data_IF_125403877038
#
_entry.id   IF_125403877038
#
_cell.length_a   1.000
_cell.length_b   1.000
_cell.length_c   1.000
_cell.angle_alpha   90.00
_cell.angle_beta   90.00
_cell.angle_gamma   90.00
#
_symmetry.space_group_name_H-M   'P 1'
#
loop_
_entity.id
_entity.type
_entity.pdbx_description
1 polymer ?
#
# COMPACT_ATOMS: atom_id res chain seq x y z
N UNK A 1 16.28 -4.12 -10.89
CA UNK A 1 16.92 -3.77 -12.73
C UNK A 1 15.83 -2.65 -12.74
N UNK A 2 16.07 -2.05 -14.22
CA UNK A 2 15.35 -0.66 -14.88
C UNK A 2 13.74 -0.64 -14.13
N UNK A 3 12.95 -1.40 -14.01
CA UNK A 3 11.53 -1.23 -14.01
C UNK A 3 11.63 -1.30 -12.93
N UNK A 4 12.28 -1.91 -11.75
CA UNK A 4 12.01 -1.46 -10.65
C UNK A 4 12.32 0.15 -10.50
N UNK A 5 12.99 0.56 -10.58
CA UNK A 5 13.78 1.83 -10.29
C UNK A 5 12.71 2.98 -10.84
N UNK A 6 11.77 2.45 -11.89
CA UNK A 6 10.87 3.40 -12.48
C UNK A 6 9.63 3.30 -11.69
N UNK A 7 9.43 1.96 -11.39
CA UNK A 7 7.64 1.90 -10.27
C UNK A 7 8.41 2.42 -9.18
N UNK A 8 9.27 2.49 -8.68
CA UNK A 8 9.73 3.13 -7.38
C UNK A 8 9.72 4.85 -7.34
N UNK A 9 10.18 5.01 -7.85
CA UNK A 9 9.78 6.49 -8.55
C UNK A 9 8.26 6.91 -9.03
N UNK A 10 7.83 5.84 -9.23
CA UNK A 10 5.94 6.16 -9.54
C UNK A 10 5.50 6.02 -8.26
N UNK A 11 5.61 5.18 -7.84
CA UNK A 11 5.37 4.85 -6.01
C UNK A 11 5.89 6.30 -5.27
N UNK A 12 6.80 6.68 -5.59
CA UNK A 12 7.00 7.82 -4.31
C UNK A 12 6.50 9.29 -4.87
N UNK A 13 6.20 9.42 -6.27
CA UNK A 13 5.26 10.05 -6.58
C UNK A 13 4.07 9.85 -6.21
N UNK A 14 3.38 8.86 -6.02
CA UNK A 14 1.94 8.52 -5.97
C UNK A 14 2.06 9.03 -4.05
N UNK A 15 2.65 8.66 -3.32
CA UNK A 15 2.97 9.13 -2.13
C UNK A 15 2.70 10.51 -1.51
N UNK A 16 3.70 10.98 -2.72
CA UNK A 16 3.25 12.80 -2.35
C UNK A 16 1.94 13.47 -2.63
N UNK A 17 0.77 12.62 -3.60
CA UNK A 17 -0.33 13.26 -3.49
C UNK A 17 -0.76 13.30 -2.45
N UNK A 18 -1.88 14.35 -1.83
CA UNK A 18 -2.81 15.13 -0.77
C UNK A 18 -3.67 13.46 -0.83
N UNK A 19 -3.92 13.34 -2.06
CA UNK A 19 -5.25 12.27 -1.74
C UNK A 19 -4.11 11.14 -0.81
N UNK A 20 -3.27 10.60 -1.28
CA UNK A 20 -2.81 8.93 -1.09
C UNK A 20 -2.00 9.39 0.46
N UNK A 21 -2.12 10.48 1.29
CA UNK A 21 -1.76 10.79 2.59
C UNK A 21 -2.50 9.33 3.48
N UNK A 22 -3.41 9.02 3.44
CA UNK A 22 -4.28 7.92 4.51
C UNK A 22 -3.57 6.74 4.18
N UNK A 23 -2.72 6.36 2.91
CA UNK A 23 -2.34 5.23 2.54
C UNK A 23 -0.82 5.37 2.35
N UNK A 24 -0.51 6.45 2.95
CA UNK A 24 1.13 6.40 2.88
C UNK A 24 1.95 5.81 3.98
N UNK A 25 1.38 4.76 5.07
CA UNK A 25 2.18 4.28 5.95
C UNK A 25 1.05 3.14 6.18
N UNK A 26 1.24 2.31 6.82
CA UNK A 26 0.36 1.00 7.65
C UNK A 26 -1.19 1.87 8.71
N UNK A 27 -1.83 1.45 7.88
CA UNK A 27 -3.64 2.19 8.48
C UNK A 27 -3.42 1.75 10.39
N UNK A 28 -3.09 3.14 11.00
CA UNK A 28 -3.16 2.71 12.74
C UNK A 28 -4.60 2.76 13.31
N UNK A 29 -5.11 1.65 12.57
CA UNK A 29 -6.35 1.36 13.65
C UNK A 29 -6.90 0.71 15.02
N UNK A 30 -5.08 1.09 15.91
CA UNK A 30 -4.67 0.96 17.34
C UNK A 30 -5.45 2.21 17.60
N UNK A 31 -4.53 3.74 17.32
CA UNK A 31 -5.21 4.79 17.49
C UNK A 31 -6.16 5.21 17.32
N UNK A 32 -6.87 4.73 16.41
CA UNK A 32 -8.16 4.86 15.25
C UNK A 32 -9.47 4.03 16.30
N UNK A 33 -8.99 3.47 17.57
CA UNK A 33 -9.85 2.49 18.21
C UNK A 33 -10.80 1.99 16.96
N UNK A 34 -9.84 1.17 16.37
CA UNK A 34 -10.95 0.11 15.47
C UNK A 34 -10.98 -1.47 15.47
N UNK A 35 -10.93 -2.18 16.52
CA UNK A 35 -10.63 -3.39 17.46
C UNK A 35 -10.64 -4.32 15.99
N UNK A 36 -11.73 -4.30 15.44
CA UNK A 36 -12.25 -5.21 14.14
C UNK A 36 -11.60 -5.18 13.01
N UNK A 37 -10.52 -4.00 12.75
CA UNK A 37 -9.39 -4.04 11.44
C UNK A 37 -9.35 -4.95 11.39
N UNK A 38 -8.18 -5.72 12.62
CA UNK A 38 -7.72 -7.13 11.86
C UNK A 38 -8.39 -8.29 11.69
N UNK A 39 -9.50 -8.28 12.17
CA UNK A 39 -10.66 -9.29 11.76
C UNK A 39 -11.29 -9.29 10.59
N UNK A 40 -11.27 -7.93 10.29
CA UNK A 40 -12.12 -7.59 8.55
C UNK A 40 -11.07 -7.44 7.10
N UNK A 41 -9.46 -6.95 7.64
CA UNK A 41 -8.51 -7.00 6.82
C UNK A 41 -7.44 -8.22 7.29
N UNK A 42 -7.63 -9.01 6.15
CA UNK A 42 -6.52 -10.62 6.50
C UNK A 42 -4.73 -10.19 6.04
N UNK A 43 -4.74 -9.04 5.12
CA UNK A 43 -3.60 -8.50 4.52
C UNK A 43 -3.32 -7.12 4.62
N UNK A 44 -3.29 -6.43 5.57
CA UNK A 44 -2.90 -5.11 5.37
C UNK A 44 -1.85 -4.50 4.33
N UNK A 45 -1.76 -3.35 3.61
CA UNK A 45 -0.86 -2.91 2.36
C UNK A 45 -1.11 -1.24 2.35
N UNK A 46 -0.34 -0.83 2.43
CA UNK A 46 0.03 0.91 2.25
C UNK A 46 1.13 1.16 1.43
N UNK A 47 1.32 2.16 0.92
CA UNK A 47 2.91 2.64 0.21
C UNK A 47 3.71 2.49 0.37
N UNK A 48 4.28 2.11 1.65
CA UNK A 48 5.55 2.56 2.69
C UNK A 48 6.17 0.96 2.21
N UNK A 49 5.16 0.09 2.55
CA UNK A 49 5.25 -1.63 2.31
C UNK A 49 5.44 -1.76 0.73
N UNK A 50 4.56 -0.89 -0.34
CA UNK A 50 5.23 -1.01 -1.68
C UNK A 50 6.22 -0.64 -1.80
N UNK A 51 6.95 0.11 -1.78
CA UNK A 51 8.13 1.25 -1.76
C UNK A 51 9.13 0.18 -0.86
N UNK A 52 9.34 -0.22 -0.14
CA UNK A 52 9.92 -1.26 0.51
C UNK A 52 10.30 -2.67 0.43
N UNK A 53 8.97 -3.04 -1.01
CA UNK A 53 9.22 -4.28 -1.16
C UNK A 53 10.00 -4.46 -2.74
N UNK A 54 9.68 -3.14 -3.36
CA UNK A 54 10.49 -2.66 -4.23
C UNK A 54 11.82 -1.99 -4.34
N UNK A 55 12.31 -1.50 -3.01
CA UNK A 55 13.52 -1.45 -2.54
C UNK A 55 14.07 -2.80 -2.71
N UNK A 56 13.42 -3.35 -1.46
CA UNK A 56 14.40 -5.13 -1.45
C UNK A 56 14.27 -5.97 -2.49
N UNK A 57 13.77 -5.74 -3.66
CA UNK A 57 13.26 -6.37 -4.89
C UNK A 57 12.28 -7.23 -4.72
N UNK A 58 11.72 -7.64 -4.40
CA UNK A 58 10.43 -8.66 -3.92
C UNK A 58 9.68 -8.82 -4.68
N UNK A 59 9.38 -7.80 -5.79
CA UNK A 59 8.78 -8.01 -6.95
C UNK A 59 8.97 -8.46 -7.89
N UNK A 60 8.83 -9.47 -8.28
CA UNK A 60 9.23 -9.93 -9.89
C UNK A 60 8.49 -9.57 -11.15
N UNK A 61 7.48 -8.58 -10.92
CA UNK A 61 7.05 -7.74 -11.99
C UNK A 61 6.12 -6.92 -11.73
N UNK A 62 5.89 -5.71 -12.80
CA UNK A 62 4.97 -4.39 -12.35
C UNK A 62 3.48 -4.69 -11.78
N UNK A 63 3.10 -6.21 -12.37
CA UNK A 63 1.90 -6.68 -12.13
C UNK A 63 1.69 -6.86 -10.88
N UNK A 64 2.84 -7.27 -10.15
CA UNK A 64 2.63 -8.07 -8.72
C UNK A 64 2.56 -6.54 -8.01
N UNK A 65 3.34 -5.10 -8.28
CA UNK A 65 3.36 -4.17 -7.90
C UNK A 65 1.30 -3.27 -7.99
N UNK A 66 1.02 -3.82 -9.00
CA UNK A 66 -0.36 -3.55 -9.15
C UNK A 66 -1.52 -4.41 -8.36
N UNK A 67 -1.11 -5.41 -8.46
CA UNK A 67 -2.16 -5.99 -6.97
C UNK A 67 -2.04 -5.61 -5.63
N UNK A 68 -1.01 -5.44 -5.44
CA UNK A 68 -0.76 -4.73 -3.78
C UNK A 68 -1.51 -2.65 -3.77
N UNK A 69 -1.26 -1.82 -4.91
CA UNK A 69 -1.90 -0.70 -4.95
C UNK A 69 -3.61 -1.38 -5.15
N UNK A 70 -3.90 -2.38 -5.49
CA UNK A 70 -5.57 -2.71 -6.04
C UNK A 70 -5.77 -2.87 -4.16
N UNK A 71 -5.29 -3.87 -3.41
CA UNK A 71 -5.15 -4.36 -1.98
C UNK A 71 -5.35 -3.35 -1.38
N UNK A 72 -4.58 -2.02 -1.45
CA UNK A 72 -4.81 -0.98 -0.61
C UNK A 72 -6.09 -0.61 -0.72
N UNK A 73 -6.94 -0.34 -2.06
CA UNK A 73 -7.56 0.06 -2.40
C UNK A 73 -9.13 -0.46 -1.96
N UNK A 74 -8.89 -2.21 -1.63
CA UNK A 74 -9.73 -3.31 -1.57
C UNK A 74 -10.20 -3.28 0.33
N UNK A 75 -8.93 -3.08 0.94
CA UNK A 75 -9.14 -2.58 2.17
C UNK A 75 -9.84 -1.76 2.81
N UNK A 76 -9.74 -0.88 1.93
CA UNK A 76 -9.80 0.62 2.22
C UNK A 76 -12.01 0.24 2.29
N UNK A 77 -12.01 -0.26 1.13
CA UNK A 77 -13.66 -0.54 0.78
C UNK A 77 -14.48 -1.40 1.41
N UNK A 78 -13.59 -2.40 1.70
CA UNK A 78 -14.03 -3.56 2.86
C UNK A 78 -14.29 -3.61 3.86
N UNK A 79 -13.42 -1.96 4.90
CA UNK A 79 -13.32 -1.61 5.96
C UNK A 79 -14.35 -0.45 6.31
N UNK A 80 -14.86 0.27 5.33
CA UNK A 80 -14.91 1.71 5.43
C UNK A 80 -16.03 1.83 4.24
N UNK A 81 -16.72 0.90 3.25
CA UNK A 81 -18.04 1.15 2.08
C UNK A 81 -18.02 -0.06 1.69
#
# INVERSE_FOLDING_TARGET
NAEQSVLLRAIHHVKLLKCAEPFANPFDWVTCGLPDYPITISQPMDLSSIEGKLFRHEYSSAKEVHVDMELIVDNCKRFFG
#
